data_IF_317344294094
#
_entry.id   IF_317344294094
#
_cell.length_a   1.000
_cell.length_b   1.000
_cell.length_c   1.000
_cell.angle_alpha   90.00
_cell.angle_beta   90.00
_cell.angle_gamma   90.00
#
_symmetry.space_group_name_H-M   'P 1'
#
loop_
_entity.id
_entity.type
_entity.pdbx_description
1 polymer ?
#
# COMPACT_ATOMS: atom_id res chain seq x y z
N UNK A 1 2.77 -8.17 -11.87
CA UNK A 1 1.69 -8.09 -10.51
C UNK A 1 2.25 -9.24 -10.09
N UNK A 2 2.05 -9.20 -8.32
CA UNK A 2 2.63 -10.15 -7.63
C UNK A 2 1.02 -11.07 -7.44
N UNK A 3 1.43 -12.54 -8.16
CA UNK A 3 0.65 -13.60 -8.15
C UNK A 3 0.17 -14.04 -7.03
N UNK A 4 -0.98 -14.09 -6.81
CA UNK A 4 -1.65 -14.61 -5.21
C UNK A 4 -2.39 -15.90 -5.81
N UNK A 5 -2.40 -17.25 -5.39
CA UNK A 5 -3.93 -18.38 -5.49
C UNK A 5 -4.98 -17.28 -5.45
N UNK A 6 -5.90 -17.88 -6.27
CA UNK A 6 -7.37 -17.30 -6.47
C UNK A 6 -8.06 -17.59 -4.58
N UNK A 7 -7.54 -18.50 -4.22
CA UNK A 7 -8.21 -19.31 -3.12
C UNK A 7 -7.91 -18.08 -2.01
N UNK A 8 -6.46 -17.54 -2.22
CA UNK A 8 -5.95 -16.55 -0.86
C UNK A 8 -6.69 -15.49 -0.30
N UNK A 9 -6.44 -15.72 0.94
CA UNK A 9 -7.49 -14.72 1.27
C UNK A 9 -7.60 -12.92 0.74
N UNK A 10 -8.70 -12.52 0.99
CA UNK A 10 -8.57 -11.29 0.37
C UNK A 10 -8.02 -9.99 0.30
N UNK A 11 -7.64 -10.19 1.89
CA UNK A 11 -6.72 -9.18 2.25
C UNK A 11 -5.20 -9.35 1.87
N UNK A 12 -4.79 -10.63 1.81
CA UNK A 12 -3.59 -10.45 1.26
C UNK A 12 -3.53 -10.59 -0.81
N UNK A 13 -4.72 -10.08 -1.25
CA UNK A 13 -5.08 -9.55 -2.50
C UNK A 13 -4.46 -8.13 -2.54
N UNK A 14 -5.41 -7.33 -1.73
CA UNK A 14 -5.22 -6.32 -1.18
C UNK A 14 -3.37 -5.71 -0.93
N UNK A 15 -2.74 -6.62 -0.36
CA UNK A 15 -2.07 -6.14 0.04
C UNK A 15 -1.15 -6.56 -0.90
N UNK A 16 -1.00 -7.22 -1.76
CA UNK A 16 -0.32 -7.57 -3.13
C UNK A 16 -0.35 -6.51 -4.18
N UNK A 17 -1.64 -5.91 -4.43
CA UNK A 17 -2.30 -5.02 -4.94
C UNK A 17 -1.69 -3.65 -4.74
N UNK A 18 -1.08 -3.26 -3.32
CA UNK A 18 -0.70 -2.41 -3.12
C UNK A 18 1.01 -2.07 -3.26
N UNK A 19 1.65 -3.36 -2.90
CA UNK A 19 3.15 -3.43 -3.54
C UNK A 19 3.29 -3.77 -4.83
N UNK A 20 2.71 -4.14 -5.57
CA UNK A 20 2.85 -4.11 -7.77
C UNK A 20 2.60 -2.36 -7.93
N UNK A 21 1.23 -1.72 -6.80
CA UNK A 21 1.28 -0.04 -6.91
C UNK A 21 2.96 0.30 -6.58
N UNK A 22 2.99 0.41 -5.58
CA UNK A 22 4.24 0.74 -5.23
C UNK A 22 5.76 0.90 -5.47
N UNK A 23 5.72 -0.75 -6.24
CA UNK A 23 7.04 -0.96 -7.30
C UNK A 23 7.75 -0.48 -8.37
N UNK A 24 6.81 0.16 -8.92
CA UNK A 24 7.75 0.82 -9.93
C UNK A 24 7.48 2.48 -9.89
N UNK A 25 6.75 2.87 -8.75
CA UNK A 25 7.43 4.53 -8.05
C UNK A 25 8.56 4.28 -7.35
N UNK A 26 8.51 3.06 -6.72
CA UNK A 26 9.87 2.94 -5.62
C UNK A 26 11.00 2.62 -7.13
N UNK A 27 10.98 2.15 -8.12
CA UNK A 27 12.04 2.10 -8.94
C UNK A 27 12.46 3.59 -9.97
N UNK A 28 11.14 4.24 -10.03
CA UNK A 28 11.52 5.65 -10.13
C UNK A 28 11.69 6.05 -9.66
N UNK A 29 11.59 6.42 -8.10
CA UNK A 29 12.69 7.09 -7.28
C UNK A 29 13.85 7.34 -7.14
N UNK A 30 14.03 6.19 -7.28
CA UNK A 30 15.83 5.04 -7.21
C UNK A 30 17.05 6.13 -8.25
N UNK A 31 15.98 6.52 -9.24
CA UNK A 31 16.30 7.23 -10.78
C UNK A 31 16.73 9.03 -10.19
N UNK A 32 16.27 9.31 -8.95
CA UNK A 32 16.03 10.83 -8.38
C UNK A 32 17.16 11.28 -8.04
N UNK A 33 17.43 12.21 -8.40
CA UNK A 33 18.81 12.75 -7.35
C UNK A 33 18.29 13.49 -5.75
N UNK A 34 17.22 13.28 -5.41
CA UNK A 34 17.09 13.15 -4.26
C UNK A 34 15.60 11.88 -3.90
N UNK A 35 16.73 10.68 -3.54
CA UNK A 35 15.47 9.28 -3.76
C UNK A 35 14.48 9.03 -2.14
N UNK A 36 15.34 9.76 -1.15
CA UNK A 36 14.59 9.56 0.53
C UNK A 36 13.25 10.49 0.33
N UNK A 37 13.21 11.66 -0.36
CA UNK A 37 11.61 12.17 -0.02
C UNK A 37 10.74 11.82 -1.26
N UNK A 38 11.24 11.36 -2.44
CA UNK A 38 10.43 10.70 -3.11
C UNK A 38 9.68 9.30 -3.14
N UNK A 39 10.78 8.70 -2.35
CA UNK A 39 10.17 7.24 -1.65
C UNK A 39 9.33 7.74 -0.68
N UNK A 40 9.93 8.38 0.25
CA UNK A 40 8.85 8.61 1.47
C UNK A 40 7.04 8.86 1.20
N UNK A 41 7.19 9.72 -0.38
CA UNK A 41 5.85 10.35 -0.91
C UNK A 41 5.17 9.15 -1.56
N UNK A 42 5.55 8.53 -2.38
CA UNK A 42 5.08 7.06 -3.08
C UNK A 42 4.70 6.10 -1.96
N UNK A 43 5.77 5.97 -0.55
CA UNK A 43 5.48 4.86 0.20
C UNK A 43 3.87 5.45 0.72
N UNK A 44 3.50 6.93 1.52
CA UNK A 44 3.06 7.09 2.21
C UNK A 44 1.66 7.47 1.16
N UNK A 45 1.85 8.09 -0.23
CA UNK A 45 0.09 7.46 -1.24
C UNK A 45 -0.40 6.46 -1.32
N UNK A 46 0.62 5.25 -1.07
CA UNK A 46 0.05 4.18 -1.36
C UNK A 46 -0.37 3.57 -0.37
N UNK A 47 -0.25 3.74 0.88
CA UNK A 47 -0.53 3.32 2.21
C UNK A 47 -1.90 3.86 2.23
N UNK A 48 -1.99 5.53 2.23
CA UNK A 48 -3.22 6.01 2.01
C UNK A 48 -4.26 5.48 1.49
N UNK A 49 -3.90 4.81 0.26
CA UNK A 49 -4.90 4.18 -0.57
C UNK A 49 -4.97 2.85 -0.08
N UNK A 50 -4.01 1.90 0.46
CA UNK A 50 -4.81 0.75 1.19
C UNK A 50 -5.41 0.72 2.34
N UNK A 51 -4.83 1.90 3.16
CA UNK A 51 -5.85 1.99 4.43
C UNK A 51 -7.00 2.06 4.02
N UNK A 52 -7.92 3.23 2.57
CA UNK A 52 -9.01 3.52 2.43
C UNK A 52 -9.52 2.25 2.18
N UNK A 53 -9.19 1.32 1.32
CA UNK A 53 -9.19 0.22 0.95
C UNK A 53 -9.82 -0.48 1.98
N UNK A 54 -8.85 -1.02 2.73
CA UNK A 54 -9.34 -1.24 4.25
C UNK A 54 -10.30 -1.23 5.34
N UNK A 55 -10.74 0.14 5.01
CA UNK A 55 -11.48 1.06 6.22
C UNK A 55 -12.88 0.44 5.37
N UNK A 56 -13.07 0.40 4.03
CA UNK A 56 -14.07 -0.18 3.33
C UNK A 56 -15.04 -1.14 3.50
N UNK A 57 -13.99 -2.08 4.35
CA UNK A 57 -14.36 -3.64 4.57
C UNK A 57 -14.20 -4.06 5.69
N UNK A 58 -15.29 -4.89 6.05
CA UNK A 58 -15.93 -5.71 7.44
C UNK A 58 -14.23 -6.07 7.80
N UNK A 59 -13.11 -6.22 8.19
CA UNK A 59 -11.74 -6.99 7.97
C UNK A 59 -11.55 -6.06 9.57
N UNK A 60 -11.10 -7.15 10.27
CA UNK A 60 -10.24 -6.25 11.72
C UNK A 60 -9.11 -5.13 11.07
N UNK A 61 -8.92 -3.75 10.96
CA UNK A 61 -8.39 -2.47 11.11
C UNK A 61 -6.91 -2.48 11.41
N UNK A 62 -5.99 -2.86 10.45
CA UNK A 62 -4.64 -2.62 10.54
C UNK A 62 -4.02 -1.36 11.33
N UNK A 63 -3.23 -1.85 12.23
CA UNK A 63 -2.88 -0.88 13.60
C UNK A 63 -2.19 0.59 12.77
N UNK A 64 -1.57 0.29 11.32
CA UNK A 64 -0.90 1.29 11.15
C UNK A 64 -1.97 2.18 10.56
N UNK A 65 -2.74 2.05 10.25
CA UNK A 65 -3.92 2.72 9.55
C UNK A 65 -4.78 2.98 10.18
N UNK A 66 -4.84 2.58 11.60
CA UNK A 66 -5.70 4.08 13.20
C UNK A 66 -4.78 5.16 12.81
N UNK A 67 -3.90 5.87 12.28
CA UNK A 67 -3.13 6.66 12.63
C UNK A 67 -3.88 7.30 11.65
N UNK A 68 -5.10 7.39 10.36
CA UNK A 68 -5.40 8.16 9.56
C UNK A 68 -7.19 8.06 10.09
N UNK A 69 -7.78 6.97 11.17
CA UNK A 69 -8.95 7.26 11.33
C UNK A 69 -9.17 7.73 13.16
N UNK A 70 -9.51 8.93 13.07
CA UNK A 70 -10.30 9.19 13.91
C UNK A 70 -11.48 8.36 14.03
N UNK A 71 -11.56 7.48 15.46
CA UNK A 71 -12.70 6.79 15.44
C UNK A 71 -14.46 7.90 15.96
#
# INVERSE_FOLDING_TARGET
>A
PLLLPPTAFAHLHRQAAALDALRPRMNDCCRHHSPLPCARRAWTDVLDGFCTDEFGVKTRQFHCCRRHGAA
#
